data_IF_890072150356
#
_entry.id   IF_890072150356
#
_cell.length_a   1.000
_cell.length_b   1.000
_cell.length_c   1.000
_cell.angle_alpha   90.00
_cell.angle_beta   90.00
_cell.angle_gamma   90.00
#
_symmetry.space_group_name_H-M   'P 1'
#
loop_
_entity.id
_entity.type
_entity.pdbx_description
1 polymer ?
#
# COMPACT_ATOMS: atom_id res chain seq x y z
N UNK A 1 14.93 26.16 0.48
CA UNK A 1 13.70 25.57 1.54
C UNK A 1 13.81 25.86 3.19
N UNK A 2 13.10 26.23 3.63
CA UNK A 2 12.52 26.51 5.34
C UNK A 2 12.69 24.76 5.53
N UNK A 3 13.45 24.64 6.17
CA UNK A 3 13.09 23.09 7.10
C UNK A 3 11.82 23.50 7.84
N UNK A 4 10.45 22.51 7.15
CA UNK A 4 9.68 22.45 8.05
C UNK A 4 9.80 21.83 9.51
N UNK A 5 9.62 22.21 10.52
CA UNK A 5 9.61 21.62 12.02
C UNK A 5 8.24 20.35 11.71
N UNK A 6 8.93 18.93 12.37
CA UNK A 6 7.92 18.00 12.06
C UNK A 6 7.70 17.23 13.36
N UNK A 7 6.37 17.47 13.61
CA UNK A 7 5.50 17.51 15.38
C UNK A 7 5.06 15.65 14.99
N UNK A 8 4.87 15.06 16.41
CA UNK A 8 4.64 14.05 16.48
C UNK A 8 2.95 13.42 16.23
N UNK A 9 2.65 14.89 16.66
CA UNK A 9 1.04 14.94 16.55
C UNK A 9 0.23 14.46 15.13
N UNK A 10 1.11 15.48 13.92
CA UNK A 10 1.19 14.92 12.80
C UNK A 10 1.44 13.42 12.21
N UNK A 11 2.48 13.06 12.91
CA UNK A 11 2.51 11.58 12.22
C UNK A 11 1.29 10.54 12.99
N UNK A 12 0.63 11.29 14.26
CA UNK A 12 -0.29 10.35 15.17
C UNK A 12 -1.69 10.35 13.93
N UNK A 13 -1.51 11.33 13.44
CA UNK A 13 -2.62 12.13 12.59
C UNK A 13 -2.55 11.37 11.42
N UNK A 14 -1.82 11.00 11.14
CA UNK A 14 -1.23 10.20 9.58
C UNK A 14 -1.80 9.02 9.86
N UNK A 15 -0.89 8.12 11.41
CA UNK A 15 -1.47 6.68 11.46
C UNK A 15 -3.20 6.32 11.80
N UNK A 16 -3.74 7.08 12.67
CA UNK A 16 -5.03 7.17 12.80
C UNK A 16 -5.99 7.59 11.44
N UNK A 17 -5.36 8.43 10.88
CA UNK A 17 -6.32 8.58 9.09
C UNK A 17 -5.86 7.24 8.09
N UNK A 18 -5.05 6.81 8.06
CA UNK A 18 -4.72 5.40 7.66
C UNK A 18 -5.70 4.22 8.38
N UNK A 19 -5.83 4.28 9.78
CA UNK A 19 -6.89 3.29 10.24
C UNK A 19 -7.81 3.48 9.88
N UNK A 20 -8.69 4.70 9.86
CA UNK A 20 -10.01 4.55 9.57
C UNK A 20 -10.18 4.70 7.88
N UNK A 21 -8.92 5.19 6.93
CA UNK A 21 -9.21 4.43 5.31
C UNK A 21 -8.92 2.72 5.49
N UNK A 22 -8.47 2.04 6.67
CA UNK A 22 -8.06 0.96 5.75
C UNK A 22 -9.28 -0.08 5.67
N UNK A 23 -10.94 0.24 6.06
CA UNK A 23 -11.78 -0.45 5.91
C UNK A 23 -12.28 -0.53 4.55
N UNK A 24 -11.88 0.82 4.13
CA UNK A 24 -12.28 1.18 2.56
C UNK A 24 -10.83 0.86 1.39
N UNK A 25 -10.39 -0.08 1.65
CA UNK A 25 -9.13 -0.76 0.70
C UNK A 25 -9.54 -1.62 -0.20
N UNK A 26 -9.81 -1.40 -0.60
CA UNK A 26 -10.01 -3.23 -1.64
C UNK A 26 -8.46 -3.33 -2.94
N UNK A 27 -8.36 -4.80 -2.85
CA UNK A 27 -7.69 -5.07 -4.09
C UNK A 27 -8.16 -5.17 -5.54
N UNK A 28 -7.81 -4.15 -6.45
CA UNK A 28 -7.34 -3.69 -7.76
C UNK A 28 -7.39 -5.27 -8.47
N UNK A 29 -7.05 -4.86 -9.86
CA UNK A 29 -7.18 -6.16 -11.07
C UNK A 29 -5.57 -6.19 -10.91
N UNK A 30 -5.14 -7.84 -10.78
CA UNK A 30 -3.36 -8.14 -10.70
C UNK A 30 -3.15 -7.47 -11.97
N UNK A 31 -1.74 -7.17 -12.05
CA UNK A 31 -0.87 -6.50 -12.63
C UNK A 31 0.62 -7.83 -12.90
N UNK A 32 0.02 -8.45 -13.94
CA UNK A 32 1.14 -9.53 -14.70
C UNK A 32 2.57 -8.82 -14.54
N UNK A 33 3.70 -9.26 -14.13
CA UNK A 33 5.01 -8.29 -14.88
C UNK A 33 5.50 -9.61 -15.26
N UNK A 34 7.16 -9.98 -15.60
CA UNK A 34 7.57 -10.80 -16.43
C UNK A 34 7.86 -12.05 -15.59
N UNK A 35 8.31 -11.34 -14.02
CA UNK A 35 8.95 -12.05 -12.85
C UNK A 35 7.84 -11.84 -11.94
N UNK A 36 7.13 -11.23 -11.38
CA UNK A 36 6.04 -11.28 -10.48
C UNK A 36 4.45 -10.87 -10.46
N UNK A 37 3.92 -10.41 -9.97
CA UNK A 37 2.48 -10.34 -9.80
C UNK A 37 2.06 -9.13 -8.71
N UNK A 38 2.11 -7.69 -9.13
CA UNK A 38 1.48 -7.21 -8.03
C UNK A 38 -0.03 -6.80 -8.07
N UNK A 39 -0.38 -6.58 -7.12
CA UNK A 39 -2.04 -6.70 -6.95
C UNK A 39 -2.03 -4.75 -6.16
N UNK A 40 -3.08 -4.01 -6.84
CA UNK A 40 -2.48 -2.61 -6.69
C UNK A 40 -4.03 -2.37 -5.72
N UNK A 41 -3.54 -1.70 -4.50
CA UNK A 41 -4.36 -1.54 -3.64
C UNK A 41 -5.51 0.13 -3.66
N UNK A 42 -6.87 -0.48 -4.12
CA UNK A 42 -6.76 0.56 -4.21
C UNK A 42 -8.17 1.78 -3.27
N UNK A 43 -7.80 2.97 -3.32
CA UNK A 43 -8.51 3.57 -2.11
C UNK A 43 -9.47 4.66 -3.04
N UNK A 44 -10.98 4.39 -3.38
CA UNK A 44 -12.04 5.38 -4.22
C UNK A 44 -11.32 4.96 -5.58
N UNK A 45 -11.25 5.80 -6.45
CA UNK A 45 -10.59 5.70 -7.80
C UNK A 45 -9.28 6.06 -7.93
N UNK A 46 -8.55 5.49 -6.99
CA UNK A 46 -6.74 5.50 -7.27
C UNK A 46 -6.54 4.73 -6.13
N UNK A 47 -5.18 4.43 -6.84
CA UNK A 47 -4.02 3.53 -6.33
C UNK A 47 -3.46 4.18 -5.02
N UNK A 48 -3.31 3.22 -3.79
CA UNK A 48 -2.48 3.53 -3.20
C UNK A 48 -0.86 3.34 -3.01
N UNK A 49 -1.03 2.63 -3.06
CA UNK A 49 0.06 1.52 -2.90
C UNK A 49 -0.26 -0.22 -3.77
N UNK A 50 1.23 -1.24 -3.51
CA UNK A 50 0.62 -2.60 -4.20
C UNK A 50 1.04 -3.02 -3.08
N UNK A 51 0.34 -4.32 -3.06
CA UNK A 51 0.90 -5.29 -2.58
C UNK A 51 1.37 -7.13 -3.38
N UNK A 52 2.82 -7.02 -3.33
CA UNK A 52 3.54 -8.49 -3.83
C UNK A 52 3.13 -9.37 -3.38
N UNK A 53 2.24 -10.10 -4.33
CA UNK A 53 1.99 -11.44 -4.65
C UNK A 53 2.68 -12.70 -4.89
N UNK A 54 2.65 -13.66 -3.84
CA UNK A 54 3.99 -15.03 -3.94
C UNK A 54 2.69 -16.13 -4.53
N UNK A 55 2.61 -16.22 -5.96
CA UNK A 55 2.16 -17.47 -6.70
C UNK A 55 2.42 -18.80 -6.23
N UNK A 56 3.75 -19.33 -5.56
CA UNK A 56 4.15 -20.17 -4.59
C UNK A 56 3.28 -20.47 -3.50
N UNK A 57 3.46 -19.31 -2.50
CA UNK A 57 2.58 -19.49 -1.58
C UNK A 57 1.11 -19.07 -1.33
N UNK A 58 0.38 -18.41 -2.71
CA UNK A 58 -0.84 -17.70 -2.56
C UNK A 58 -1.57 -16.45 -1.41
N UNK A 59 -0.12 -16.12 -0.98
CA UNK A 59 -0.18 -15.01 0.45
C UNK A 59 0.24 -13.94 -0.29
N UNK A 60 0.30 -13.04 0.12
CA UNK A 60 1.53 -11.46 0.17
C UNK A 60 3.23 -11.80 0.39
N UNK A 61 3.38 -11.21 0.21
CA UNK A 61 5.65 -11.07 0.41
C UNK A 61 5.64 -9.90 0.91
N UNK A 62 6.55 -9.99 2.11
CA UNK A 62 6.95 -8.91 2.78
C UNK A 62 7.17 -7.54 1.89
N UNK A 63 6.80 -6.55 2.19
CA UNK A 63 7.20 -5.41 1.74
C UNK A 63 8.80 -5.00 1.62
N UNK A 64 9.33 -4.90 0.42
CA UNK A 64 11.15 -5.26 0.11
C UNK A 64 11.48 -6.39 -0.07
N UNK A 65 10.77 -7.47 -0.06
CA UNK A 65 11.24 -9.03 -0.27
C UNK A 65 9.59 -9.40 -1.95
N UNK A 66 10.60 -8.88 -2.75
CA UNK A 66 9.61 -8.99 -4.10
C UNK A 66 9.86 -10.14 -4.41
N UNK A 67 8.77 -11.49 -4.57
CA UNK A 67 8.67 -12.70 -5.26
C UNK A 67 9.09 -12.84 -6.61
N UNK A 68 10.53 -13.35 -7.14
CA UNK A 68 10.72 -13.60 -8.32
C UNK A 68 11.05 -14.77 -8.82
N UNK A 69 9.54 -14.78 -9.20
CA UNK A 69 8.49 -16.49 -9.84
C UNK A 69 8.07 -16.35 -11.11
N UNK A 70 7.98 -17.23 -11.23
CA UNK A 70 6.89 -17.54 -12.75
C UNK A 70 5.76 -17.06 -12.16
N UNK A 71 4.77 -15.95 -12.89
CA UNK A 71 3.54 -15.52 -12.63
C UNK A 71 2.57 -15.41 -12.78
N UNK A 72 1.73 -15.69 -11.41
CA UNK A 72 0.60 -16.19 -11.98
C UNK A 72 -0.38 -15.58 -11.08
N UNK A 73 -1.93 -15.25 -11.53
CA UNK A 73 -2.91 -14.08 -10.49
C UNK A 73 -4.13 -14.91 -10.44
N UNK A 74 -4.04 -16.20 -11.05
CA UNK A 74 -5.54 -16.68 -10.65
C UNK A 74 -5.77 -16.57 -9.56
N UNK A 75 -6.80 -16.27 -8.67
CA UNK A 75 -7.66 -16.16 -7.14
C UNK A 75 -6.70 -15.08 -6.70
N UNK A 76 -5.68 -13.87 -7.11
CA UNK A 76 -4.83 -12.96 -6.57
C UNK A 76 -5.58 -11.98 -5.89
N UNK A 77 -6.56 -11.66 -6.47
CA UNK A 77 -7.28 -10.27 -6.29
C UNK A 77 -8.11 -10.53 -5.14
N UNK A 78 -8.93 -11.82 -5.27
CA UNK A 78 -9.98 -11.95 -4.14
C UNK A 78 -9.32 -12.95 -2.72
N UNK A 79 -7.79 -12.94 -3.54
CA UNK A 79 -6.99 -13.10 -1.94
C UNK A 79 -6.59 -12.30 -1.38
N UNK A 80 -6.08 -11.11 -2.15
CA UNK A 80 -6.10 -9.79 -1.48
C UNK A 80 -6.60 -9.40 -0.97
N UNK A 81 -7.87 -9.30 -1.33
CA UNK A 81 -9.68 -8.55 -0.79
C UNK A 81 -9.39 -9.24 0.51
N UNK A 82 -9.26 -10.92 0.80
CA UNK A 82 -8.75 -11.15 2.24
C UNK A 82 -8.36 -10.88 3.09
N UNK A 83 -7.00 -10.97 1.78
CA UNK A 83 -6.02 -10.26 3.64
C UNK A 83 -5.59 -8.84 3.72
N UNK A 84 -6.29 -7.95 3.21
CA UNK A 84 -6.71 -6.72 3.62
C UNK A 84 -7.91 -6.60 4.65
N UNK A 85 -9.04 -7.48 4.95
CA UNK A 85 -9.90 -7.28 6.00
C UNK A 85 -9.07 -7.94 6.89
N UNK A 86 -7.65 -8.50 7.05
CA UNK A 86 -7.14 -9.33 8.91
C UNK A 86 -5.96 -8.20 8.43
N UNK A 87 -5.74 -7.36 7.71
CA UNK A 87 -4.77 -6.57 7.46
C UNK A 87 -4.60 -5.50 9.07
N UNK A 88 -3.57 -4.47 9.92
CA UNK A 88 -3.92 -3.70 10.89
C UNK A 88 -2.29 -2.84 10.24
N UNK A 89 -3.21 -2.10 10.94
CA UNK A 89 -2.06 -0.53 11.06
C UNK A 89 -1.06 -0.48 11.91
N UNK A 90 0.57 -0.62 11.94
CA UNK A 90 0.99 -0.03 13.08
C UNK A 90 1.65 0.91 13.87
N UNK A 91 1.63 0.80 15.00
CA UNK A 91 1.90 2.41 16.09
C UNK A 91 3.19 2.56 15.22
N UNK A 92 3.46 4.00 14.54
CA UNK A 92 4.55 4.48 13.87
C UNK A 92 4.37 4.98 12.21
N UNK A 93 4.89 6.26 11.69
CA UNK A 93 5.22 6.27 10.94
C UNK A 93 6.79 7.25 10.46
N UNK A 94 7.10 6.49 8.99
CA UNK A 94 8.66 7.23 8.57
C UNK A 94 8.09 8.37 8.20
N UNK A 95 8.81 9.58 8.10
CA UNK A 95 8.58 10.92 7.28
C UNK A 95 9.68 10.66 5.95
N UNK A 96 9.43 10.71 4.92
CA UNK A 96 9.87 10.72 3.95
C UNK A 96 10.38 12.03 3.01
N UNK A 97 11.08 12.47 3.01
CA UNK A 97 12.15 13.20 2.16
C UNK A 97 12.25 12.71 0.63
N UNK A 98 12.28 13.10 -0.68
CA UNK A 98 11.91 14.70 -0.81
C UNK A 98 10.10 15.02 -0.95
N UNK A 99 9.46 13.80 -0.58
CA UNK A 99 8.22 13.76 -0.81
C UNK A 99 7.31 14.40 -0.12
N UNK A 100 7.75 14.57 1.35
CA UNK A 100 7.14 16.16 2.17
C UNK A 100 5.92 15.17 2.92
N UNK A 101 6.37 13.57 2.87
CA UNK A 101 5.27 12.64 3.49
C UNK A 101 5.11 11.82 4.89
N UNK A 102 4.47 11.74 5.30
CA UNK A 102 4.53 10.48 6.70
C UNK A 102 4.06 9.06 5.49
N UNK A 103 4.70 7.86 5.83
CA UNK A 103 4.85 7.01 5.78
C UNK A 103 4.05 6.01 6.81
N UNK A 104 2.94 5.22 6.55
CA UNK A 104 2.32 4.31 7.43
C UNK A 104 2.25 3.30 6.92
N UNK A 105 2.85 2.22 7.73
CA UNK A 105 3.28 0.85 7.34
C UNK A 105 1.53 -0.15 7.89
N UNK A 106 1.01 -0.36 7.13
CA UNK A 106 0.14 -1.42 7.23
C UNK A 106 1.09 -3.07 6.69
N UNK A 107 0.13 -3.89 7.77
CA UNK A 107 0.84 -5.42 8.18
C UNK A 107 -0.22 -6.67 8.43
N UNK A 108 -0.02 -7.30 7.40
CA UNK A 108 -0.39 -8.60 7.56
C UNK A 108 -0.01 -9.98 8.40
N UNK A 109 -0.61 -10.59 9.55
CA UNK A 109 0.36 -11.25 10.20
C UNK A 109 1.57 -10.13 11.09
N UNK A 110 2.26 -10.65 10.49
CA UNK A 110 3.71 -10.35 11.55
C UNK A 110 4.58 -9.47 10.38
N UNK A 111 4.10 -9.06 9.29
CA UNK A 111 4.76 -8.42 8.66
C UNK A 111 4.35 -7.33 7.93
N UNK A 112 4.98 -6.46 7.11
CA UNK A 112 4.63 -5.14 6.14
C UNK A 112 4.63 -5.67 5.23
N UNK A 113 2.86 -5.29 4.05
CA UNK A 113 2.75 -5.28 3.00
C UNK A 113 2.03 -3.85 2.01
N UNK A 114 2.27 -3.11 3.16
CA UNK A 114 1.79 -1.88 2.37
C UNK A 114 2.58 -0.40 2.90
N UNK A 115 2.90 0.43 2.62
CA UNK A 115 3.57 1.55 2.74
C UNK A 115 2.67 2.62 2.20
N UNK A 116 1.49 3.29 2.94
CA UNK A 116 0.72 4.25 2.54
C UNK A 116 1.23 5.61 2.84
N UNK A 117 1.17 6.52 1.96
CA UNK A 117 1.98 7.90 2.34
C UNK A 117 0.27 8.68 2.73
N UNK A 118 0.82 9.58 3.25
CA UNK A 118 0.13 10.88 4.19
C UNK A 118 0.37 12.15 3.83
N UNK A 119 0.06 13.37 3.45
CA UNK A 119 0.31 14.61 3.64
C UNK A 119 1.32 14.70 4.73
N UNK A 120 2.44 15.61 4.89
CA UNK A 120 3.04 15.81 5.96
C UNK A 120 2.07 16.40 7.54
N UNK A 121 1.35 17.03 7.10
CA UNK A 121 -0.03 18.04 8.43
C UNK A 121 -0.85 16.24 8.47
N UNK A 122 -0.71 15.36 8.00
CA UNK A 122 -1.13 14.01 8.93
C UNK A 122 -2.68 14.15 8.01
N UNK A 123 -3.45 15.21 6.73
CA UNK A 123 -4.46 15.75 6.74
C UNK A 123 -5.13 14.28 5.51
N UNK A 124 -4.27 13.88 4.56
CA UNK A 124 -4.59 13.46 3.20
C UNK A 124 -3.90 12.49 3.22
N UNK A 125 -4.82 11.58 2.19
CA UNK A 125 -4.21 10.25 1.70
C UNK A 125 -3.51 10.83 0.57
N UNK A 126 -2.16 10.40 0.27
CA UNK A 126 -1.28 10.60 -1.27
C UNK A 126 -1.74 9.27 -2.22
N UNK A 127 -1.70 9.89 -3.36
CA UNK A 127 -2.21 8.61 -4.14
C UNK A 127 -0.42 8.16 -4.84
N UNK A 128 -0.58 7.05 -4.84
CA UNK A 128 0.64 6.29 -5.76
C UNK A 128 -0.12 6.73 -7.57
N UNK A 129 0.36 8.23 -8.05
CA UNK A 129 0.02 8.87 -9.42
C UNK A 129 0.38 7.72 -10.66
N UNK A 130 1.94 6.61 -10.22
CA UNK A 130 2.49 6.18 -11.20
C UNK A 130 1.81 4.89 -11.39
N UNK A 131 1.31 4.33 -10.09
CA UNK A 131 0.28 2.96 -10.60
C UNK A 131 -0.60 3.14 -10.38
N UNK A 132 -1.99 4.55 -10.56
CA UNK A 132 -2.73 4.75 -10.79
C UNK A 132 -2.58 4.95 -12.20
N UNK A 133 -1.83 5.19 -12.92
CA UNK A 133 -1.94 5.56 -14.47
C UNK A 133 -1.82 3.98 -14.84
N UNK A 134 -0.62 3.25 -14.02
CA UNK A 134 -0.55 1.53 -14.35
C UNK A 134 -2.04 0.99 -14.28
N UNK A 135 -2.48 1.01 -13.26
CA UNK A 135 -3.98 0.48 -13.28
C UNK A 135 -4.65 0.95 -14.63
N UNK A 136 -5.13 2.39 -14.69
CA UNK A 136 -5.85 2.61 -15.82
C UNK A 136 -5.45 1.89 -17.43
N UNK A 137 -4.10 1.57 -17.35
CA UNK A 137 -3.58 1.16 -18.93
C UNK A 137 -3.97 -0.14 -18.64
N UNK A 138 -3.58 -1.24 -17.49
CA UNK A 138 -4.26 -2.65 -17.64
C UNK A 138 -5.37 -2.47 -17.69
N UNK A 139 -6.99 -1.47 -17.27
CA UNK A 139 -8.39 -2.09 -17.34
C UNK A 139 -8.75 -2.38 -15.77
N UNK A 140 -9.59 -1.50 -15.86
CA UNK A 140 -10.59 -1.98 -14.00
C UNK A 140 -10.72 -2.90 -14.65
#
# INVERSE_FOLDING_TARGET
MKSRILKPEEAEKAVELVRQALSFFRAGEPIVHPDHVDVPVLYLDFAIDRVHYDPRTGNPSPKGAHPHTEPRAEGARERIDEVLKEAHVLEGAEFREPEDCWVVPVAWKSFIILHVRVSADGSELIPDYHLTQEVRRHGL
#
